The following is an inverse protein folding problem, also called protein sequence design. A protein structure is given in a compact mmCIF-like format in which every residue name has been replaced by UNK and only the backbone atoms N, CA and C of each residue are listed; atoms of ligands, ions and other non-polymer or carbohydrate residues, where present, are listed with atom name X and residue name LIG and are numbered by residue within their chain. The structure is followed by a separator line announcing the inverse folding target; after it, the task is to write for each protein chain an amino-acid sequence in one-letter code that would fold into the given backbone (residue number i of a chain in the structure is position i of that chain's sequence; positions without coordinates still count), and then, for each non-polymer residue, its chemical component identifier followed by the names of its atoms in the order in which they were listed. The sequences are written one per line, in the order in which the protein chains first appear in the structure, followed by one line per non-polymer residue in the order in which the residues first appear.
data_IF_074758966083
#
_entry.id   IF_074758966083
#
_cell.length_a   1.000
_cell.length_b   1.000
_cell.length_c   1.000
_cell.angle_alpha   90.00
_cell.angle_beta   90.00
_cell.angle_gamma   90.00
#
_symmetry.space_group_name_H-M   'P 1'
#
loop_
_entity.id
_entity.type
_entity.pdbx_description
1 polymer ?
#
# COMPACT_ATOMS: atom_id res chain seq x y z
N UNK A 1 5.19 -12.12 -13.61
CA UNK A 1 5.89 -11.65 -12.41
C UNK A 1 5.55 -12.46 -11.05
N UNK A 2 5.58 -13.80 -10.86
CA UNK A 2 5.09 -14.29 -9.65
C UNK A 2 5.37 -13.46 -8.47
N UNK A 3 3.91 -13.73 -7.80
CA UNK A 3 3.87 -12.92 -6.46
C UNK A 3 4.91 -14.28 -5.34
N UNK A 4 5.92 -13.96 -5.13
CA UNK A 4 6.50 -15.01 -3.92
C UNK A 4 5.61 -15.31 -2.55
N UNK A 5 5.34 -15.90 -1.98
CA UNK A 5 4.86 -16.26 -0.29
C UNK A 5 5.34 -15.01 0.84
N UNK A 6 6.38 -14.49 0.00
CA UNK A 6 7.25 -13.69 1.58
C UNK A 6 6.57 -12.43 1.03
N UNK A 7 5.42 -12.13 0.11
CA UNK A 7 4.77 -11.10 0.12
C UNK A 7 3.17 -11.36 1.02
N UNK A 8 3.75 -10.17 2.08
CA UNK A 8 2.18 -10.59 3.20
C UNK A 8 1.23 -9.53 2.52
N UNK A 9 0.37 -9.94 1.86
CA UNK A 9 -0.73 -9.16 1.39
C UNK A 9 -1.64 -9.11 2.16
N UNK A 10 -2.40 -7.75 2.64
CA UNK A 10 -3.00 -7.32 3.95
C UNK A 10 -3.92 -6.77 3.54
N UNK A 11 -5.34 -7.34 3.22
CA UNK A 11 -6.81 -6.38 2.47
C UNK A 11 -6.73 -5.62 4.54
N UNK A 12 -7.04 -4.61 4.49
CA UNK A 12 -7.76 -3.53 4.98
C UNK A 12 -8.75 -2.72 4.81
N UNK A 13 -9.45 -1.81 5.63
CA UNK A 13 -10.20 -1.55 5.42
C UNK A 13 -10.14 0.09 5.67
N UNK A 14 -9.94 1.36 4.70
CA UNK A 14 -9.70 2.67 5.06
C UNK A 14 -10.61 3.43 4.55
N UNK A 15 -10.97 4.47 5.28
CA UNK A 15 -12.04 5.19 4.74
C UNK A 15 -13.47 4.71 4.23
N UNK A 16 -13.45 3.44 4.78
CA UNK A 16 -14.64 2.52 3.81
C UNK A 16 -14.14 1.67 2.00
N UNK A 17 -13.13 2.04 1.84
CA UNK A 17 -12.27 1.32 0.53
C UNK A 17 -11.61 0.29 0.76
N UNK A 18 -11.56 -0.59 0.20
CA UNK A 18 -10.66 -1.83 0.64
C UNK A 18 -8.99 -1.55 0.05
N UNK A 19 -8.21 -1.41 0.92
CA UNK A 19 -6.89 -1.69 0.57
C UNK A 19 -5.94 -2.46 0.31
N UNK A 20 -5.06 -2.52 -0.03
CA UNK A 20 -4.46 -3.49 -0.01
C UNK A 20 -2.90 -3.54 0.41
N UNK A 21 -2.49 -3.40 1.40
CA UNK A 21 -0.90 -3.29 2.07
C UNK A 21 -0.01 -4.53 1.73
N UNK A 22 0.53 -4.25 1.21
CA UNK A 22 2.15 -5.06 0.54
C UNK A 22 3.56 -4.70 1.19
N UNK A 23 4.00 -6.04 1.91
CA UNK A 23 5.12 -5.48 2.19
C UNK A 23 6.67 -6.58 1.72
N UNK A 24 7.20 -6.00 0.50
CA UNK A 24 8.45 -7.10 -0.09
C UNK A 24 9.63 -6.35 0.60
N UNK A 25 10.42 -7.68 1.16
CA UNK A 25 11.42 -7.64 1.83
C UNK A 25 12.58 -8.44 0.93
N UNK A 26 13.65 -8.02 0.00
CA UNK A 26 14.31 -8.76 -0.46
C UNK A 26 15.71 -8.33 0.19
N UNK A 27 16.46 -9.23 -0.39
CA UNK A 27 18.12 -9.01 0.28
C UNK A 27 18.85 -7.76 0.27
N UNK A 28 18.27 -7.16 -0.34
CA UNK A 28 18.93 -5.56 -1.11
C UNK A 28 18.29 -4.42 -1.00
N UNK A 29 16.83 -4.44 -0.62
CA UNK A 29 15.78 -3.79 -0.91
C UNK A 29 14.67 -4.45 0.20
N UNK A 30 14.21 -3.48 0.57
CA UNK A 30 12.52 -3.17 1.72
C UNK A 30 11.79 -2.34 1.04
N UNK A 31 10.72 -2.41 0.53
CA UNK A 31 9.33 -1.52 0.52
C UNK A 31 7.99 -1.93 0.89
N UNK A 32 7.53 -0.94 1.33
CA UNK A 32 6.04 -0.80 1.28
C UNK A 32 5.01 0.08 0.26
N UNK A 33 3.86 -0.79 -0.11
CA UNK A 33 3.18 -0.42 -1.23
C UNK A 33 1.72 -0.44 -0.80
N UNK A 34 0.86 0.21 -0.96
CA UNK A 34 -0.78 0.16 -1.11
C UNK A 34 -1.12 0.34 -2.11
N UNK A 35 -2.63 -0.36 -2.58
CA UNK A 35 -3.39 -0.09 -3.50
C UNK A 35 -4.53 -0.31 -3.22
N UNK A 36 -5.24 0.07 -3.88
CA UNK A 36 -6.62 0.56 -4.30
C UNK A 36 -7.40 1.00 -5.07
N UNK A 37 -8.90 0.49 -5.48
CA UNK A 37 -9.67 0.77 -6.79
C UNK A 37 -9.97 2.18 -5.80
N UNK A 38 -10.52 3.39 -6.48
CA UNK A 38 -11.13 4.54 -6.43
C UNK A 38 -12.47 4.50 -7.47
N UNK A 39 -13.67 3.98 -6.68
CA UNK A 39 -14.65 3.96 -7.26
C UNK A 39 -15.11 5.08 -8.36
N UNK A 40 -14.85 6.18 -7.25
CA UNK A 40 -15.53 7.51 -7.81
C UNK A 40 -14.89 8.05 -8.96
N UNK A 41 -13.18 7.83 -9.45
CA UNK A 41 -12.50 8.15 -10.07
C UNK A 41 -12.69 7.53 -11.34
N UNK A 42 -12.91 6.11 -11.29
CA UNK A 42 -12.55 4.73 -12.23
C UNK A 42 -10.98 4.56 -12.26
N UNK A 43 -10.19 4.80 -11.12
CA UNK A 43 -9.20 4.10 -11.46
C UNK A 43 -8.17 3.41 -10.00
N UNK A 44 -7.20 3.29 -10.61
CA UNK A 44 -6.02 2.12 -9.17
C UNK A 44 -5.00 2.87 -8.84
N UNK A 45 -4.90 3.22 -7.72
CA UNK A 45 -4.01 4.24 -7.01
C UNK A 45 -2.85 3.31 -6.36
N UNK A 46 -1.70 3.25 -6.87
CA UNK A 46 -0.53 2.33 -5.81
C UNK A 46 0.31 3.81 -5.21
N UNK A 47 0.57 3.52 -3.99
CA UNK A 47 0.98 4.67 -2.79
C UNK A 47 2.33 3.73 -2.52
N UNK A 48 3.60 3.92 -2.88
CA UNK A 48 4.80 3.44 -2.39
C UNK A 48 5.86 3.77 -1.64
N UNK A 49 6.45 3.49 -0.57
CA UNK A 49 6.92 4.00 0.79
C UNK A 49 8.65 3.75 -0.23
N UNK A 50 8.73 4.24 -1.10
CA UNK A 50 10.13 3.98 -2.01
C UNK A 50 10.74 5.39 -1.96
N UNK A 51 12.28 5.25 -1.21
CA UNK A 51 13.05 6.33 -1.47
C UNK A 51 13.49 6.89 0.21
N UNK A 52 13.74 8.28 0.33
CA UNK A 52 14.03 8.62 1.57
C UNK A 52 13.28 8.96 2.63
N UNK A 53 12.25 8.33 2.50
CA UNK A 53 11.13 8.50 3.39
C UNK A 53 10.56 7.47 3.88
N UNK A 54 10.94 6.95 5.03
CA UNK A 54 10.02 5.66 5.89
C UNK A 54 9.10 5.71 6.46
N UNK A 55 8.26 5.83 5.89
CA UNK A 55 6.67 5.68 6.88
C UNK A 55 6.37 4.63 7.53
N UNK A 56 6.39 4.10 8.70
CA UNK A 56 5.33 3.38 9.75
C UNK A 56 4.22 2.99 8.72
N UNK A 57 3.60 1.79 9.02
CA UNK A 57 2.71 1.44 8.35
C UNK A 57 1.57 1.72 8.64
N UNK A 58 1.27 2.72 10.14
CA UNK A 58 0.29 3.40 10.42
C UNK A 58 0.17 5.03 10.19
N UNK A 59 1.42 5.54 10.04
CA UNK A 59 1.41 6.45 9.02
C UNK A 59 1.10 6.16 7.28
N UNK A 60 1.69 4.82 6.85
CA UNK A 60 0.86 5.04 5.21
C UNK A 60 -0.25 4.93 5.25
N UNK A 61 -1.02 3.98 6.18
CA UNK A 61 -2.51 4.19 5.97
C UNK A 61 -3.09 5.32 6.46
N UNK A 62 -2.55 6.32 7.15
CA UNK A 62 -3.15 7.49 7.26
C UNK A 62 -2.82 8.55 6.29
N UNK A 63 -1.92 8.68 5.48
CA UNK A 63 -1.65 9.33 4.12
C UNK A 63 -2.91 8.45 3.06
N UNK A 64 -3.02 7.19 2.67
CA UNK A 64 -4.27 6.76 2.07
C UNK A 64 -5.46 7.02 2.75
N UNK A 65 -5.88 7.14 4.10
CA UNK A 65 -7.30 7.70 4.59
C UNK A 65 -6.90 9.05 3.94
N UNK A 66 -5.96 10.04 3.89
CA UNK A 66 -5.85 11.66 2.97
C UNK A 66 -6.22 11.79 1.74
N UNK A 67 -5.46 10.86 0.76
CA UNK A 67 -5.85 10.28 -0.58
C UNK A 67 -7.23 9.82 -0.80
N UNK A 68 -7.84 9.50 -0.16
CA UNK A 68 -9.64 8.55 -0.29
C UNK A 68 -10.44 9.72 -0.25
N UNK A 69 -10.37 11.08 0.92
CA UNK A 69 -11.46 11.91 1.09
C UNK A 69 -11.50 12.46 0.11
#
# INVERSE_FOLDING_TARGET
MEQTPENQANKLTVAGTEVIYNKVVREEVSYDYLNWYNERQDAYYTLTSYGDKILNKEQFLQLAEELLK
#
